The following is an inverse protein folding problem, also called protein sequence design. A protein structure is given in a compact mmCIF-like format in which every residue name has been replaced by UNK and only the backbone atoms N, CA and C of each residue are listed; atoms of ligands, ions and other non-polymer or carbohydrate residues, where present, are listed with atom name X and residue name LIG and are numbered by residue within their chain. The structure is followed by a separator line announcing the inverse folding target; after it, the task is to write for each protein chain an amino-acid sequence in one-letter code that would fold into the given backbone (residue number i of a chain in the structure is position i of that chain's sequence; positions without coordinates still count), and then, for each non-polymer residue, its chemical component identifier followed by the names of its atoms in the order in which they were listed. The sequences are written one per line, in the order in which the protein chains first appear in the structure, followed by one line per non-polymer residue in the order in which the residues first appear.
data_IF_406048782459
#
_entry.id   IF_406048782459
#
_cell.length_a   1.000
_cell.length_b   1.000
_cell.length_c   1.000
_cell.angle_alpha   90.00
_cell.angle_beta   90.00
_cell.angle_gamma   90.00
#
_symmetry.space_group_name_H-M   'P 1'
#
loop_
_entity.id
_entity.type
_entity.pdbx_description
1 polymer ?
#
# COMPACT_ATOMS: atom_id res chain seq x y z
N UNK A 1 -0.45 -1.19 -15.24
CA UNK A 1 -1.08 -1.27 -14.34
C UNK A 1 -1.73 0.11 -14.38
N UNK A 2 -2.57 0.26 -13.02
CA UNK A 2 -3.43 1.81 -13.17
C UNK A 2 -1.82 3.11 -12.77
N UNK A 3 -1.48 2.36 -12.06
CA UNK A 3 -0.13 3.02 -11.37
C UNK A 3 1.25 3.60 -12.04
N UNK A 4 1.12 2.67 -12.74
CA UNK A 4 2.29 2.49 -14.26
C UNK A 4 1.80 4.22 -15.09
N UNK A 5 0.49 3.58 -15.96
CA UNK A 5 -0.11 4.31 -16.69
C UNK A 5 -0.23 5.91 -16.45
N UNK A 6 -0.49 6.04 -14.99
CA UNK A 6 0.01 7.18 -14.07
C UNK A 6 0.98 8.04 -14.68
N UNK A 7 2.08 7.20 -14.44
CA UNK A 7 3.37 7.48 -14.45
C UNK A 7 4.39 7.85 -15.68
N UNK A 8 3.21 7.09 -17.29
CA UNK A 8 3.48 7.77 -18.54
C UNK A 8 2.84 9.05 -19.10
N UNK A 9 1.98 9.32 -18.14
CA UNK A 9 1.31 10.85 -18.63
C UNK A 9 1.71 11.40 -17.68
N UNK A 10 1.78 10.99 -16.22
CA UNK A 10 2.63 12.12 -15.24
C UNK A 10 4.18 12.59 -15.05
N UNK A 11 5.31 11.45 -15.62
CA UNK A 11 6.23 11.14 -15.55
C UNK A 11 6.95 11.17 -13.96
N UNK A 12 6.02 10.67 -13.01
CA UNK A 12 5.68 10.74 -11.56
C UNK A 12 4.56 9.95 -11.33
N UNK A 13 4.85 8.99 -10.11
CA UNK A 13 4.01 7.96 -9.25
C UNK A 13 3.02 9.01 -8.88
N UNK A 14 1.76 8.55 -8.36
CA UNK A 14 0.94 9.07 -7.48
C UNK A 14 1.28 9.72 -5.67
N UNK A 15 1.00 11.03 -5.41
CA UNK A 15 1.28 11.09 -4.11
C UNK A 15 1.41 10.18 -3.17
N UNK A 16 1.79 10.25 -2.21
CA UNK A 16 1.31 9.07 -0.95
C UNK A 16 0.62 10.15 0.03
N UNK A 17 -0.84 9.69 0.71
CA UNK A 17 -1.58 10.47 1.15
C UNK A 17 -1.57 9.82 2.56
N UNK A 18 -1.21 9.75 3.66
CA UNK A 18 -1.58 9.15 5.02
C UNK A 18 -2.84 8.34 5.36
N UNK A 19 -2.45 7.30 5.56
CA UNK A 19 -4.22 6.24 6.48
C UNK A 19 -4.71 7.80 7.36
N UNK A 20 -6.03 8.21 6.86
CA UNK A 20 -6.29 8.87 7.93
C UNK A 20 -8.43 8.34 8.03
N UNK A 21 -8.09 7.27 8.81
CA UNK A 21 -9.27 7.41 9.09
C UNK A 21 -10.19 8.56 9.96
N UNK A 22 -10.89 9.11 9.98
CA UNK A 22 -11.27 10.48 10.33
C UNK A 22 -11.94 10.23 11.98
N UNK A 23 -12.43 8.84 11.92
CA UNK A 23 -13.77 8.30 12.93
C UNK A 23 -13.73 7.61 14.16
N UNK A 24 -12.30 6.67 14.39
CA UNK A 24 -12.16 5.88 15.14
C UNK A 24 -11.13 5.21 14.57
N UNK A 25 -10.96 4.65 13.87
CA UNK A 25 -9.83 3.67 13.37
C UNK A 25 -8.66 3.77 13.48
N UNK A 26 -8.18 4.83 13.93
CA UNK A 26 -6.52 5.53 13.57
C UNK A 26 -5.69 5.07 14.89
N UNK A 27 -6.71 4.68 15.87
CA UNK A 27 -6.25 4.35 16.86
C UNK A 27 -5.96 2.83 16.78
N UNK A 28 -6.88 1.88 15.92
CA UNK A 28 -6.63 0.53 15.72
C UNK A 28 -5.62 0.65 14.73
N UNK A 29 -5.35 1.73 13.65
CA UNK A 29 -4.36 1.30 12.56
C UNK A 29 -2.78 1.20 13.49
N UNK A 30 -2.99 2.67 14.06
CA UNK A 30 -1.98 2.94 15.00
C UNK A 30 -1.00 1.67 16.26
N UNK A 31 -2.40 0.60 16.25
CA UNK A 31 -1.84 -0.48 16.87
C UNK A 31 -1.43 -1.85 16.22
N UNK A 32 -1.83 -1.64 15.35
CA UNK A 32 -1.15 -2.84 14.22
C UNK A 32 -0.24 -1.81 13.12
N UNK A 33 0.37 -1.38 13.59
CA UNK A 33 1.45 -0.95 12.72
C UNK A 33 1.03 0.46 11.58
N UNK A 34 -0.06 0.47 10.98
CA UNK A 34 -0.26 0.94 9.85
C UNK A 34 -0.74 2.58 10.35
N UNK A 35 0.06 3.21 10.85
CA UNK A 35 -0.80 4.41 11.46
C UNK A 35 0.50 5.72 10.70
N UNK A 36 1.37 5.02 10.38
CA UNK A 36 2.43 5.79 9.51
C UNK A 36 1.96 5.25 7.51
N UNK A 37 1.65 4.42 7.38
CA UNK A 37 1.30 3.83 6.47
C UNK A 37 0.41 4.90 5.62
N UNK A 38 0.51 4.65 3.69
CA UNK A 38 -0.07 5.58 2.94
C UNK A 38 -1.33 4.52 2.45
N UNK A 39 -2.55 5.40 2.01
CA UNK A 39 -3.33 4.87 1.08
C UNK A 39 -3.80 5.42 0.08
N UNK A 40 -4.11 5.33 -1.48
CA UNK A 40 -4.85 6.22 -1.67
C UNK A 40 -6.30 6.48 -1.70
N UNK A 41 -6.77 7.44 -0.98
CA UNK A 41 -8.09 8.13 -0.23
C UNK A 41 -9.04 7.25 -1.28
N UNK A 42 -10.20 6.77 -1.07
CA UNK A 42 -11.24 6.36 -1.55
C UNK A 42 -12.29 6.75 -1.45
N UNK A 43 -12.42 8.01 -1.25
CA UNK A 43 -13.49 8.84 -1.29
C UNK A 43 -13.79 10.64 -0.82
N UNK A 44 -12.48 11.23 -1.06
CA UNK A 44 -12.34 12.73 -0.92
C UNK A 44 -12.54 12.70 -2.67
N UNK A 45 -13.26 14.18 -2.98
CA UNK A 45 -13.63 14.54 -4.15
C UNK A 45 -12.05 15.35 -4.71
N UNK A 46 -10.81 14.94 -4.10
CA UNK A 46 -9.79 15.35 -4.31
C UNK A 46 -9.01 14.71 -4.99
N UNK A 47 -9.18 12.99 -5.39
CA UNK A 47 -8.35 12.43 -6.51
C UNK A 47 -7.72 12.97 -7.59
N UNK A 48 -7.28 14.25 -7.29
CA UNK A 48 -6.90 14.59 -8.45
C UNK A 48 -5.41 13.56 -8.98
N UNK A 49 -5.74 12.94 -9.95
CA UNK A 49 -4.73 12.14 -10.91
C UNK A 49 -4.96 11.11 -10.94
N UNK A 50 -5.73 10.12 -10.10
CA UNK A 50 -5.92 8.83 -10.66
C UNK A 50 -7.60 8.64 -11.29
N UNK A 51 -8.07 9.23 -11.53
CA UNK A 51 -9.78 9.71 -11.87
C UNK A 51 -10.48 10.60 -12.73
N UNK A 52 -9.59 11.79 -13.14
CA UNK A 52 -9.48 12.61 -14.13
C UNK A 52 -8.20 13.40 -14.50
N UNK A 53 -8.32 13.58 -16.17
CA UNK A 53 -9.59 13.17 -16.76
C UNK A 53 -9.31 12.22 -17.58
N UNK A 54 -7.96 11.05 -17.01
CA UNK A 54 -8.17 9.89 -17.56
C UNK A 54 -7.71 8.92 -16.02
N UNK A 55 -8.97 7.89 -16.18
CA UNK A 55 -9.14 7.47 -15.02
C UNK A 55 -8.63 5.82 -14.95
N UNK A 56 -7.07 5.91 -14.37
CA UNK A 56 -6.66 5.02 -14.51
C UNK A 56 -6.79 3.55 -13.55
N UNK A 57 -7.72 3.99 -13.01
CA UNK A 57 -8.14 3.38 -12.07
C UNK A 57 -9.91 3.65 -11.84
N UNK A 58 -11.08 2.39 -12.32
CA UNK A 58 -12.43 2.82 -11.79
C UNK A 58 -12.37 3.00 -10.56
N UNK A 59 -12.23 2.35 -9.48
CA UNK A 59 -12.59 2.01 -8.30
C UNK A 59 -11.22 1.30 -7.39
N UNK A 60 -11.10 1.93 -6.26
CA UNK A 60 -10.28 1.69 -5.32
C UNK A 60 -10.75 -0.13 -4.42
N UNK A 61 -9.57 -0.96 -5.04
CA UNK A 61 -10.02 -2.29 -4.24
C UNK A 61 -10.10 -2.16 -2.98
N UNK A 62 -11.02 -2.35 -2.16
CA UNK A 62 -10.41 -3.01 -0.64
C UNK A 62 -9.55 -3.92 -0.22
N UNK A 63 -8.95 -3.89 0.96
CA UNK A 63 -8.00 -4.76 1.58
C UNK A 63 -9.32 -5.62 2.10
N UNK A 64 -9.26 -6.88 2.16
CA UNK A 64 -10.00 -8.18 2.48
C UNK A 64 -9.24 -8.39 3.96
N UNK A 65 -7.79 -8.31 3.86
CA UNK A 65 -6.93 -8.41 5.21
C UNK A 65 -6.92 -7.06 6.41
N UNK A 66 -6.96 -5.83 5.56
CA UNK A 66 -7.12 -4.67 6.49
C UNK A 66 -8.02 -4.84 7.72
N UNK A 67 -8.06 -4.50 9.04
CA UNK A 67 -8.61 -4.74 9.97
C UNK A 67 -9.40 -3.95 10.06
N UNK A 68 -9.92 -2.78 8.87
CA UNK A 68 -10.33 -1.79 8.60
C UNK A 68 -11.05 -2.12 7.25
N UNK A 69 -12.13 -3.61 7.01
CA UNK A 69 -12.16 -3.46 5.70
C UNK A 69 -13.00 -2.25 4.92
N UNK A 70 -12.47 -0.89 5.01
CA UNK A 70 -12.89 0.17 4.27
C UNK A 70 -12.35 0.75 3.59
N UNK A 71 -10.93 0.12 4.03
CA UNK A 71 -9.55 0.55 3.59
C UNK A 71 -9.22 -0.41 2.50
N UNK A 72 -8.37 0.60 1.27
CA UNK A 72 -7.75 -0.45 0.15
C UNK A 72 -6.16 -0.71 0.86
N UNK A 73 -5.82 -1.19 -0.12
CA UNK A 73 -4.44 -1.79 0.19
C UNK A 73 -3.56 -0.24 0.24
N UNK A 74 -2.60 -0.58 1.20
CA UNK A 74 -1.13 0.36 1.55
C UNK A 74 -0.20 0.54 0.44
N UNK A 75 0.57 1.53 0.15
CA UNK A 75 0.84 1.99 -0.78
C UNK A 75 1.74 2.67 -0.53
N UNK A 76 3.12 2.59 -1.08
CA UNK A 76 4.40 3.53 -1.24
C UNK A 76 4.91 3.81 -2.40
N UNK A 77 5.71 4.68 -2.62
CA UNK A 77 6.46 5.15 -3.67
C UNK A 77 7.59 6.05 -2.95
N UNK A 78 8.49 5.62 -4.00
CA UNK A 78 9.79 6.47 -4.16
C UNK A 78 9.50 7.70 -5.64
N UNK A 79 11.18 7.68 -6.36
CA UNK A 79 10.77 8.92 -7.15
C UNK A 79 10.63 7.69 -8.73
N UNK A 80 11.58 6.49 -8.11
CA UNK A 80 11.28 5.67 -9.27
C UNK A 80 10.75 4.13 -9.25
N UNK A 81 9.66 4.09 -8.44
CA UNK A 81 9.41 2.88 -7.91
C UNK A 81 8.03 2.67 -6.90
N UNK A 82 7.21 2.16 -6.65
CA UNK A 82 6.17 1.67 -5.90
C UNK A 82 6.24 0.05 -5.73
N UNK A 83 5.59 0.46 -4.19
CA UNK A 83 5.45 -1.04 -3.36
C UNK A 83 3.59 -0.91 -3.21
N UNK A 84 3.09 -1.69 -3.31
CA UNK A 84 1.40 -1.84 -2.51
C UNK A 84 1.69 -3.19 -2.02
N UNK A 85 0.82 -3.17 -1.13
CA UNK A 85 1.07 -3.95 0.13
C UNK A 85 -0.02 -3.96 1.17
N UNK A 86 -0.42 -4.86 1.80
CA UNK A 86 -1.48 -5.71 2.60
C UNK A 86 -0.87 -6.24 3.73
N UNK A 87 -1.84 -6.17 5.20
CA UNK A 87 -1.00 -7.16 6.41
C UNK A 87 -1.25 -8.47 6.26
N UNK A 88 -2.05 -8.63 5.66
CA UNK A 88 -2.15 -10.50 5.56
C UNK A 88 -3.15 -10.90 6.21
N UNK A 89 -3.37 -12.34 6.40
CA UNK A 89 -4.36 -13.18 7.51
C UNK A 89 -3.91 -12.44 8.95
N UNK A 90 -2.92 -12.27 9.57
CA UNK A 90 -2.53 -11.66 10.62
C UNK A 90 -3.03 -10.31 11.24
N UNK A 91 -3.33 -9.88 10.61
CA UNK A 91 -3.74 -8.42 10.42
C UNK A 91 -3.05 -7.36 10.89
N UNK A 92 -2.12 -7.46 10.98
CA UNK A 92 -0.91 -6.80 11.26
C UNK A 92 0.00 -6.23 10.10
N UNK A 93 0.64 -4.99 10.03
CA UNK A 93 1.68 -4.31 8.73
C UNK A 93 2.70 -4.30 9.62
N UNK A 94 3.79 -5.76 8.55
CA UNK A 94 5.38 -5.88 8.89
C UNK A 94 5.71 -4.73 8.51
N UNK A 95 5.14 -4.03 7.00
CA UNK A 95 6.16 -3.25 6.56
C UNK A 95 5.54 -1.70 7.07
N UNK A 96 5.36 -1.61 8.15
CA UNK A 96 4.99 -0.34 8.84
C UNK A 96 5.73 0.79 8.28
N UNK A 97 7.27 0.29 8.01
CA UNK A 97 8.14 1.89 7.73
C UNK A 97 8.03 1.16 6.31
N UNK A 98 7.55 1.55 5.18
CA UNK A 98 7.86 0.95 3.62
C UNK A 98 9.23 1.65 3.33
N UNK A 99 9.83 2.90 4.01
CA UNK A 99 10.80 3.47 3.10
C UNK A 99 11.93 2.92 3.74
N UNK A 100 12.02 2.04 4.75
CA UNK A 100 13.15 0.92 5.25
C UNK A 100 13.36 0.19 4.60
N UNK A 101 12.41 -0.33 4.01
CA UNK A 101 12.19 -1.76 3.53
C UNK A 101 12.44 -1.59 1.66
N UNK A 102 11.51 -0.72 1.13
CA UNK A 102 11.63 -0.71 -0.28
C UNK A 102 12.19 0.99 -0.63
N UNK A 103 13.10 0.49 -1.94
CA UNK A 103 14.06 1.32 -2.46
C UNK A 103 14.03 1.21 -3.78
N UNK A 104 13.72 2.19 -5.08
CA UNK A 104 13.83 1.60 -6.07
C UNK A 104 15.24 1.64 -6.85
N UNK A 105 16.11 2.12 -5.82
CA UNK A 105 17.69 2.16 -6.10
C UNK A 105 18.29 0.74 -5.78
N UNK A 106 17.68 -0.46 -5.47
CA UNK A 106 18.11 -1.64 -5.59
C UNK A 106 17.30 -2.73 -6.18
N UNK A 107 17.45 -3.48 -7.20
CA UNK A 107 16.67 -4.68 -7.65
C UNK A 107 15.42 -5.79 -6.21
N UNK A 108 14.48 -5.23 -6.84
CA UNK A 108 13.01 -5.71 -6.40
C UNK A 108 13.18 -6.93 -6.98
N UNK A 109 12.47 -8.11 -6.22
CA UNK A 109 12.34 -8.06 -4.58
C UNK A 109 13.87 -7.71 -3.51
N UNK A 110 13.77 -7.13 -2.94
CA UNK A 110 14.75 -7.12 -2.11
C UNK A 110 14.96 -8.12 -0.79
N UNK A 111 16.09 -8.83 -0.44
CA UNK A 111 15.71 -9.36 1.25
C UNK A 111 14.98 -8.91 1.91
N UNK A 112 15.37 -7.61 2.06
CA UNK A 112 14.64 -6.93 3.53
C UNK A 112 13.06 -7.07 3.35
N UNK A 113 12.63 -6.86 2.20
CA UNK A 113 11.06 -6.99 1.78
C UNK A 113 10.77 -8.99 2.11
N UNK A 114 11.79 -9.72 1.24
CA UNK A 114 11.62 -10.56 1.49
C UNK A 114 10.95 -11.51 3.01
N UNK A 115 11.90 -10.34 3.48
CA UNK A 115 11.46 -11.26 5.44
C UNK A 115 10.64 -10.73 5.68
N UNK A 116 9.82 -10.05 5.07
CA UNK A 116 8.65 -9.29 5.96
C UNK A 116 7.49 -9.86 4.98
N UNK A 117 7.91 -11.01 4.33
CA UNK A 117 6.85 -11.58 3.24
C UNK A 117 5.98 -12.53 3.97
N UNK A 118 4.71 -12.63 3.52
CA UNK A 118 3.90 -13.66 4.09
C UNK A 118 4.07 -14.75 3.14
N UNK A 119 4.42 -15.82 4.24
CA UNK A 119 4.95 -17.30 3.75
C UNK A 119 3.59 -18.33 4.13
N UNK A 120 2.84 -18.95 2.54
CA UNK A 120 2.28 -19.74 3.10
C UNK A 120 2.24 -20.96 3.20
N UNK A 121 3.39 -21.27 3.81
CA UNK A 121 3.32 -22.63 4.23
C UNK A 121 2.80 -22.74 5.69
N UNK A 122 2.47 -21.71 6.61
CA UNK A 122 2.24 -21.78 7.74
C UNK A 122 0.53 -21.06 7.71
N UNK A 123 0.17 -21.07 6.31
CA UNK A 123 -1.26 -20.27 6.83
C UNK A 123 -1.82 -19.57 7.68
N UNK A 124 -2.93 -19.12 8.26
CA UNK A 124 -3.41 -18.21 8.56
C UNK A 124 -2.85 -17.98 9.81
N UNK A 125 -1.79 -18.38 10.39
CA UNK A 125 -0.82 -18.00 11.81
C UNK A 125 0.53 -17.71 10.90
N UNK A 126 0.80 -17.87 9.15
CA UNK A 126 1.96 -16.27 9.02
C UNK A 126 2.55 -15.54 9.45
N UNK A 127 2.87 -14.54 9.97
CA UNK A 127 3.06 -13.47 9.80
C UNK A 127 3.59 -13.15 8.10
N UNK A 128 3.79 -11.63 8.20
CA UNK A 128 4.19 -11.00 7.28
C UNK A 128 3.58 -10.47 6.45
N UNK A 129 3.55 -9.52 5.31
CA UNK A 129 2.41 -8.86 4.38
C UNK A 129 2.48 -9.28 2.78
N UNK A 130 1.67 -9.11 2.30
CA UNK A 130 1.41 -9.83 0.99
C UNK A 130 2.10 -8.44 0.69
N UNK A 131 2.79 -8.44 -0.69
CA UNK A 131 3.45 -7.23 -1.78
C UNK A 131 3.29 -7.09 -2.87
N UNK A 132 3.20 -6.59 -3.66
CA UNK A 132 3.72 -6.02 -4.86
C UNK A 132 4.37 -5.05 -5.42
N UNK A 133 5.34 -5.40 -6.08
CA UNK A 133 6.50 -4.19 -6.07
C UNK A 133 6.61 -3.88 -7.86
N UNK A 134 6.92 -2.57 -8.24
CA UNK A 134 7.54 -2.54 -9.57
C UNK A 134 8.66 -3.44 -9.65
N UNK A 135 8.50 -4.26 -11.45
CA UNK A 135 9.48 -5.29 -11.41
C UNK A 135 10.47 -4.46 -12.44
#
# INVERSE_FOLDING_TARGET
TGIESYFVDHNAYPPMCPLKDFAKDAEVLERIGGGSLSTMFAGDGRLEGLTTPVSYITSLFMDPFSPNVSLPFAYYCDENGWICFSPGPDGQYDLAEPGKYYTSKIDQPSTGIMLLSYDPSNGTISGGDVWRVKQ
#
